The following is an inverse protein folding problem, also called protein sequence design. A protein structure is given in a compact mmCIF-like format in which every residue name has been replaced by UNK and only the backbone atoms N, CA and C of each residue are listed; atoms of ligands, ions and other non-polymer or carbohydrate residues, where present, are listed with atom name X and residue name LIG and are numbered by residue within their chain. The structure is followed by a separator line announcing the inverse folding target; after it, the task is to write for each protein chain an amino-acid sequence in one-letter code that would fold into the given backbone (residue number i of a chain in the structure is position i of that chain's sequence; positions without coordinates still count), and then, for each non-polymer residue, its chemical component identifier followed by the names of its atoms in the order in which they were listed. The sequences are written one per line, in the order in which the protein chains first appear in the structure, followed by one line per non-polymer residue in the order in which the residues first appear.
data_IF_818945958400
#
_entry.id   IF_818945958400
#
_cell.length_a   1.000
_cell.length_b   1.000
_cell.length_c   1.000
_cell.angle_alpha   90.00
_cell.angle_beta   90.00
_cell.angle_gamma   90.00
#
_symmetry.space_group_name_H-M   'P 1'
#
loop_
_entity.id
_entity.type
_entity.pdbx_description
1 polymer ?
#
# COMPACT_ATOMS: atom_id res chain seq x y z
N UNK A 1 -57.98 -9.91 16.10
CA UNK A 1 -56.96 -10.24 17.44
C UNK A 1 -56.03 -11.23 16.82
N UNK A 2 -54.78 -10.62 17.03
CA UNK A 2 -53.68 -11.47 16.33
C UNK A 2 -52.93 -12.17 18.31
N UNK A 3 -53.50 -13.41 18.65
CA UNK A 3 -53.32 -14.73 19.41
C UNK A 3 -52.39 -15.35 19.19
N UNK A 4 -51.44 -15.44 18.03
CA UNK A 4 -50.52 -16.63 17.64
C UNK A 4 -49.20 -16.20 17.60
N UNK A 5 -49.16 -15.55 17.77
CA UNK A 5 -47.23 -15.06 17.97
C UNK A 5 -46.76 -15.18 19.39
N UNK A 6 -47.90 -14.86 20.78
CA UNK A 6 -47.37 -14.76 21.59
C UNK A 6 -47.48 -16.05 22.25
N UNK A 7 -48.05 -17.43 21.56
CA UNK A 7 -48.46 -18.41 21.84
C UNK A 7 -46.59 -19.48 21.43
N UNK A 8 -46.23 -18.97 20.15
CA UNK A 8 -45.13 -19.34 19.60
C UNK A 8 -44.26 -19.17 20.30
N UNK A 9 -43.92 -17.54 20.98
CA UNK A 9 -42.74 -17.64 21.73
C UNK A 9 -42.80 -18.21 23.13
N UNK A 10 -43.80 -18.66 24.05
CA UNK A 10 -43.98 -18.89 24.77
C UNK A 10 -43.30 -20.21 25.37
N UNK A 11 -43.63 -20.47 23.96
CA UNK A 11 -43.09 -22.15 23.52
C UNK A 11 -41.71 -22.74 23.09
N UNK A 12 -41.66 -21.61 22.47
CA UNK A 12 -39.99 -21.49 22.07
C UNK A 12 -39.02 -21.00 22.65
N UNK A 13 -39.38 -20.41 23.95
CA UNK A 13 -38.12 -19.53 24.79
C UNK A 13 -37.42 -20.70 25.60
N UNK A 14 -38.18 -21.50 26.51
CA UNK A 14 -37.64 -22.91 27.54
C UNK A 14 -37.05 -23.79 26.12
N UNK A 15 -37.51 -24.23 25.16
CA UNK A 15 -36.80 -24.95 24.27
C UNK A 15 -35.47 -24.50 23.90
N UNK A 16 -35.03 -23.04 23.63
CA UNK A 16 -34.16 -22.61 23.20
C UNK A 16 -33.06 -22.04 24.73
N UNK A 17 -33.55 -21.98 26.06
CA UNK A 17 -33.03 -21.94 26.72
C UNK A 17 -32.54 -23.50 27.10
N UNK A 18 -33.19 -24.42 27.29
CA UNK A 18 -33.06 -25.96 27.33
C UNK A 18 -31.90 -26.27 26.39
N UNK A 19 -31.71 -25.58 25.14
CA UNK A 19 -31.02 -26.11 24.10
C UNK A 19 -29.82 -25.27 24.65
N UNK A 20 -29.73 -24.37 25.12
CA UNK A 20 -28.23 -23.56 25.37
C UNK A 20 -27.81 -23.75 26.36
N UNK A 21 -28.47 -24.39 27.55
CA UNK A 21 -28.19 -24.77 29.25
C UNK A 21 -27.52 -26.22 28.71
N UNK A 22 -28.60 -27.22 28.21
CA UNK A 22 -27.11 -28.46 27.72
C UNK A 22 -26.73 -28.59 26.29
N UNK A 23 -26.29 -27.48 25.44
CA UNK A 23 -25.12 -27.16 25.27
C UNK A 23 -23.63 -26.44 25.32
N UNK A 24 -24.18 -25.50 26.82
CA UNK A 24 -23.55 -25.42 27.97
C UNK A 24 -22.73 -26.41 28.84
N UNK A 25 -23.83 -27.44 29.26
CA UNK A 25 -23.17 -28.61 30.05
C UNK A 25 -22.64 -29.43 29.37
N UNK A 26 -23.05 -30.14 28.13
CA UNK A 26 -22.41 -31.35 27.82
C UNK A 26 -22.03 -31.33 26.35
N UNK A 27 -21.79 -29.80 25.69
CA UNK A 27 -20.83 -29.55 24.53
C UNK A 27 -20.01 -28.33 24.47
N UNK A 28 -19.63 -27.81 25.63
CA UNK A 28 -19.15 -26.84 26.19
C UNK A 28 -17.97 -25.72 24.73
N UNK A 29 -17.08 -27.51 24.04
CA UNK A 29 -17.08 -26.85 22.90
C UNK A 29 -17.46 -26.31 21.85
N UNK A 30 -18.67 -26.90 21.71
CA UNK A 30 -19.89 -26.12 20.48
C UNK A 30 -20.40 -24.80 20.69
N UNK A 31 -20.43 -24.45 22.15
CA UNK A 31 -20.52 -22.83 22.14
C UNK A 31 -19.66 -22.36 22.37
N UNK A 32 -18.59 -22.44 22.28
CA UNK A 32 -17.21 -21.98 22.71
C UNK A 32 -16.00 -21.87 21.30
N UNK A 33 -16.79 -22.72 19.98
CA UNK A 33 -16.36 -21.98 18.87
C UNK A 33 -16.64 -20.89 18.28
N UNK A 34 -15.89 -19.91 19.51
CA UNK A 34 -15.54 -18.55 18.72
C UNK A 34 -15.26 -18.50 17.24
N UNK A 35 -15.73 -18.40 16.48
CA UNK A 35 -15.07 -18.39 14.84
C UNK A 35 -13.86 -17.44 15.33
N UNK A 36 -12.97 -17.50 14.90
CA UNK A 36 -11.72 -16.82 14.79
C UNK A 36 -12.04 -15.69 14.47
N UNK A 37 -11.70 -14.48 14.84
CA UNK A 37 -11.84 -13.16 13.94
C UNK A 37 -11.50 -13.36 12.70
N UNK A 38 -12.40 -12.75 11.93
CA UNK A 38 -12.20 -12.98 10.28
C UNK A 38 -11.14 -11.95 10.24
N UNK A 39 -10.66 -11.04 10.74
CA UNK A 39 -9.37 -10.28 11.02
C UNK A 39 -8.17 -10.79 11.36
N UNK A 40 -8.48 -11.93 12.01
CA UNK A 40 -7.08 -12.84 12.55
C UNK A 40 -7.05 -13.64 11.34
N UNK A 41 -7.97 -14.10 10.83
CA UNK A 41 -7.76 -15.38 9.59
C UNK A 41 -7.08 -14.29 8.07
N UNK A 42 -7.59 -12.78 7.90
CA UNK A 42 -7.02 -12.22 7.31
C UNK A 42 -5.67 -11.82 6.98
N UNK A 43 -5.38 -11.58 8.33
CA UNK A 43 -3.78 -11.24 8.70
C UNK A 43 -3.07 -12.41 8.71
N UNK A 44 -3.49 -13.56 9.28
CA UNK A 44 -2.15 -15.05 9.14
C UNK A 44 -1.94 -15.56 7.69
N UNK A 45 -3.56 -14.60 6.96
CA UNK A 45 -3.24 -15.49 5.37
C UNK A 45 -2.26 -14.22 4.74
N UNK A 46 -2.13 -13.16 4.92
CA UNK A 46 -1.60 -11.72 4.23
C UNK A 46 -0.13 -12.05 5.11
N UNK A 47 0.20 -12.77 5.81
CA UNK A 47 1.53 -13.01 6.38
C UNK A 47 1.92 -14.53 5.78
N UNK A 48 1.43 -15.29 5.61
CA UNK A 48 1.71 -16.45 4.86
C UNK A 48 1.82 -16.38 3.31
N UNK A 49 1.12 -15.21 2.96
CA UNK A 49 1.47 -14.87 1.54
C UNK A 49 2.16 -13.63 1.52
N UNK A 50 3.26 -13.29 2.23
CA UNK A 50 3.76 -11.97 2.16
C UNK A 50 5.06 -12.58 1.53
N UNK A 51 6.05 -11.65 0.37
CA UNK A 51 7.03 -11.14 -0.35
C UNK A 51 8.24 -11.88 0.66
N UNK A 52 9.17 -12.58 0.25
CA UNK A 52 10.54 -12.40 1.49
C UNK A 52 11.13 -11.48 1.38
N UNK A 53 11.91 -11.06 2.24
CA UNK A 53 12.85 -9.89 2.22
C UNK A 53 14.21 -10.31 1.24
N UNK A 54 14.89 -9.42 1.03
CA UNK A 54 15.94 -9.44 0.19
C UNK A 54 16.70 -10.10 0.77
N UNK A 55 17.24 -10.76 0.42
CA UNK A 55 18.07 -11.65 0.41
C UNK A 55 20.10 -10.95 0.10
N UNK A 56 21.18 -10.59 0.80
CA UNK A 56 22.06 -10.52 0.72
C UNK A 56 22.84 -10.52 -0.57
N UNK A 57 22.82 -10.30 -1.78
CA UNK A 57 23.46 -10.43 -3.18
C UNK A 57 24.67 -10.15 -2.84
N UNK A 58 25.14 -11.42 -3.49
CA UNK A 58 27.14 -11.92 -3.65
C UNK A 58 27.64 -10.70 -4.38
N UNK A 59 26.91 -10.01 -5.27
CA UNK A 59 27.28 -8.93 -6.10
C UNK A 59 26.51 -8.19 -6.81
N UNK A 60 26.89 -6.87 -6.80
CA UNK A 60 25.73 -6.12 -7.39
C UNK A 60 25.51 -6.15 -9.03
N UNK A 61 24.29 -5.79 -9.62
CA UNK A 61 23.94 -5.73 -11.26
C UNK A 61 23.95 -4.57 -11.80
N UNK A 62 24.27 -3.07 -10.88
CA UNK A 62 24.71 -2.19 -11.29
C UNK A 62 25.96 -1.53 -11.52
N UNK A 63 26.09 -0.89 -12.47
CA UNK A 63 28.06 -0.74 -12.80
C UNK A 63 28.27 1.05 -12.43
N UNK A 64 29.22 1.80 -11.68
CA UNK A 64 30.20 0.59 -11.36
C UNK A 64 30.07 0.00 -10.32
N UNK A 65 30.08 -1.64 -10.20
CA UNK A 65 30.55 -1.96 -8.08
C UNK A 65 31.41 -1.54 -7.44
N UNK A 66 30.67 -1.34 -6.26
CA UNK A 66 31.66 -1.00 -5.08
C UNK A 66 32.64 -1.88 -4.96
N UNK A 67 33.61 -1.24 -4.64
CA UNK A 67 35.23 -2.02 -4.45
C UNK A 67 34.58 -3.42 -2.96
N UNK A 68 35.17 -4.85 -2.94
CA UNK A 68 34.50 -5.52 -2.02
C UNK A 68 35.26 -4.80 -1.01
N UNK A 69 34.58 -5.07 0.22
CA UNK A 69 35.46 -4.52 1.66
C UNK A 69 36.64 -5.26 1.60
N UNK A 70 37.80 -5.80 2.05
CA UNK A 70 39.01 -6.23 2.09
C UNK A 70 38.49 -7.33 3.08
N UNK A 71 38.17 -8.49 2.70
CA UNK A 71 38.10 -9.71 3.86
C UNK A 71 39.60 -10.20 3.71
N UNK A 72 40.60 -9.39 4.18
CA UNK A 72 41.83 -10.09 4.73
C UNK A 72 42.07 -11.54 4.85
N UNK A 73 42.08 -12.36 4.63
CA UNK A 73 42.48 -13.51 4.97
C UNK A 73 43.99 -13.63 4.34
N UNK A 74 45.12 -13.16 5.56
CA UNK A 74 46.45 -13.25 5.07
C UNK A 74 46.88 -14.82 4.11
N UNK A 75 47.27 -14.43 3.14
CA UNK A 75 47.73 -15.44 2.64
C UNK A 75 47.29 -15.92 1.17
N UNK A 76 46.59 -14.71 0.22
CA UNK A 76 46.51 -15.46 -1.25
C UNK A 76 46.51 -13.79 -1.96
N UNK A 77 47.65 -14.35 -2.95
CA UNK A 77 48.08 -13.19 -3.60
C UNK A 77 46.99 -12.76 -4.83
N UNK A 78 46.01 -11.53 -4.13
CA UNK A 78 44.98 -11.12 -4.99
C UNK A 78 45.96 -10.49 -6.51
N UNK A 79 45.68 -11.01 -7.21
CA UNK A 79 46.19 -10.73 -8.81
C UNK A 79 45.47 -9.21 -8.82
N UNK A 80 45.58 -7.73 -8.87
CA UNK A 80 45.39 -6.90 -9.55
C UNK A 80 44.29 -6.84 -10.36
N UNK A 81 43.99 -7.91 -11.35
CA UNK A 81 42.53 -8.09 -12.09
C UNK A 81 41.66 -8.45 -10.80
N UNK A 82 41.30 -7.63 -9.93
CA UNK A 82 39.85 -8.01 -9.16
C UNK A 82 38.86 -7.40 -10.20
N UNK A 83 38.07 -8.34 -10.71
CA UNK A 83 36.90 -8.69 -11.63
C UNK A 83 36.08 -7.17 -11.89
N UNK A 84 36.43 -6.38 -12.34
CA UNK A 84 36.02 -4.94 -13.34
C UNK A 84 34.98 -5.41 -14.04
N UNK A 85 33.26 -5.47 -13.81
CA UNK A 85 32.73 -6.05 -14.41
C UNK A 85 32.65 -4.51 -15.70
N UNK A 86 32.48 -5.12 -16.71
CA UNK A 86 33.09 -3.88 -18.19
C UNK A 86 31.38 -5.02 -18.96
N UNK A 87 30.88 -3.53 -19.83
CA UNK A 87 30.05 -3.84 -20.45
C UNK A 87 30.73 -4.27 -22.10
N UNK A 88 30.73 -4.77 -23.13
CA UNK A 88 30.74 -4.58 -24.22
C UNK A 88 30.19 -3.46 -24.98
N UNK A 89 31.08 -3.33 -25.98
CA UNK A 89 30.40 -2.39 -26.86
C UNK A 89 29.65 -3.23 -27.60
N UNK A 90 28.05 -2.31 -27.84
CA UNK A 90 27.18 -3.18 -28.07
C UNK A 90 26.79 -2.55 -30.14
N UNK A 91 28.03 -1.73 -30.64
CA UNK A 91 28.12 -0.64 -31.87
C UNK A 91 26.94 -1.53 -33.10
N UNK A 92 26.47 -2.76 -32.65
CA UNK A 92 25.94 -3.36 -33.96
C UNK A 92 24.60 -3.01 -33.77
N UNK A 93 23.77 -2.85 -32.29
CA UNK A 93 22.47 -2.48 -31.65
C UNK A 93 22.06 -1.04 -32.46
N UNK A 94 21.12 -0.64 -33.49
CA UNK A 94 20.48 0.20 -33.52
C UNK A 94 20.27 0.96 -31.94
N UNK A 95 19.82 0.80 -31.28
CA UNK A 95 19.53 0.86 -29.91
C UNK A 95 20.70 1.91 -29.18
N UNK A 96 22.10 0.94 -29.20
CA UNK A 96 23.47 1.39 -28.36
C UNK A 96 24.42 2.15 -29.59
N UNK A 97 23.81 2.84 -30.83
CA UNK A 97 24.54 3.47 -31.73
C UNK A 97 23.98 5.16 -31.44
N UNK A 98 22.97 5.16 -30.71
CA UNK A 98 22.34 6.18 -30.26
C UNK A 98 23.16 6.89 -29.04
N UNK A 99 23.29 8.16 -28.80
CA UNK A 99 23.45 8.85 -27.73
C UNK A 99 22.98 8.69 -26.54
N UNK A 100 23.53 8.95 -25.57
CA UNK A 100 22.85 8.50 -24.06
C UNK A 100 21.76 9.36 -24.06
N UNK A 101 21.75 10.28 -24.23
CA UNK A 101 20.58 11.40 -23.93
C UNK A 101 19.14 10.95 -25.12
N UNK A 102 19.41 10.48 -26.16
CA UNK A 102 18.42 10.03 -26.88
C UNK A 102 18.26 8.23 -26.66
N UNK A 103 18.94 8.13 -25.68
CA UNK A 103 18.08 6.16 -25.38
C UNK A 103 17.79 6.55 -23.67
N UNK A 104 18.19 7.20 -23.24
CA UNK A 104 16.90 7.80 -22.16
C UNK A 104 16.08 8.46 -22.16
N UNK A 105 15.54 8.91 -23.10
CA UNK A 105 14.11 9.54 -24.05
C UNK A 105 13.63 8.57 -23.95
N UNK A 106 14.24 7.39 -24.65
CA UNK A 106 13.57 6.03 -25.07
C UNK A 106 13.14 5.11 -23.74
N UNK A 107 14.18 5.20 -22.37
CA UNK A 107 13.98 4.91 -21.74
C UNK A 107 12.60 4.92 -20.75
N UNK A 108 12.85 6.65 -20.75
CA UNK A 108 11.64 7.19 -20.39
C UNK A 108 10.42 6.89 -20.75
N UNK A 109 10.39 6.97 -22.09
CA UNK A 109 8.97 6.64 -22.32
C UNK A 109 8.58 4.96 -22.61
N UNK A 110 9.38 3.92 -22.17
CA UNK A 110 8.98 2.75 -22.27
C UNK A 110 8.35 2.71 -20.62
N UNK A 111 9.60 3.16 -19.41
CA UNK A 111 9.19 2.89 -18.40
C UNK A 111 8.81 3.75 -17.16
N UNK A 112 9.03 5.73 -17.46
CA UNK A 112 8.76 6.38 -16.68
C UNK A 112 7.20 6.85 -16.78
N UNK A 113 7.21 8.23 -15.53
CA UNK A 113 6.30 8.92 -16.33
C UNK A 113 5.01 8.41 -15.94
N UNK A 114 5.07 7.25 -15.15
CA UNK A 114 3.59 6.26 -14.79
C UNK A 114 3.46 6.36 -14.21
N UNK A 115 2.28 6.26 -13.62
CA UNK A 115 1.70 5.63 -11.62
C UNK A 115 1.64 4.65 -11.39
N UNK A 116 2.47 3.80 -10.98
CA UNK A 116 2.49 2.17 -10.49
C UNK A 116 1.71 2.07 -8.92
N UNK A 117 0.85 1.68 -9.45
CA UNK A 117 -0.13 0.81 -8.58
C UNK A 117 0.61 -0.47 -7.67
N UNK A 118 1.01 -0.40 -6.62
CA UNK A 118 1.89 -1.46 -6.09
C UNK A 118 1.12 -2.26 -5.35
N UNK A 119 0.51 -3.15 -5.88
CA UNK A 119 -0.28 -4.58 -5.38
C UNK A 119 0.08 -5.43 -4.47
N UNK A 120 -0.14 -6.39 -3.51
CA UNK A 120 0.10 -7.76 -2.95
C UNK A 120 -0.24 -8.85 -3.60
N UNK A 121 0.64 -9.77 -4.24
CA UNK A 121 0.47 -11.26 -5.30
C UNK A 121 0.91 -12.02 -3.89
N UNK A 122 0.26 -13.27 -4.39
CA UNK A 122 0.69 -14.29 -3.40
C UNK A 122 2.40 -14.24 -3.56
N UNK A 123 2.83 -14.27 -2.61
CA UNK A 123 4.77 -14.14 -1.81
C UNK A 123 5.45 -13.09 -3.02
N UNK A 124 4.85 -12.40 -3.62
CA UNK A 124 5.63 -11.31 -4.04
C UNK A 124 5.01 -9.99 -4.42
N UNK A 125 6.17 -8.48 -4.21
CA UNK A 125 5.02 -7.72 -4.86
C UNK A 125 4.40 -7.51 -6.44
N UNK A 126 3.44 -6.53 -7.21
CA UNK A 126 3.28 -6.72 -8.50
C UNK A 126 3.33 -5.44 -8.30
N UNK A 127 2.41 -5.23 -9.59
CA UNK A 127 2.46 -3.51 -10.20
C UNK A 127 1.06 -3.70 -11.61
N UNK A 128 0.62 -2.37 -11.26
CA UNK A 128 -0.31 -2.21 -12.63
C UNK A 128 -0.43 -1.03 -12.75
N UNK A 129 -0.13 -0.23 -14.30
CA UNK A 129 -0.02 1.28 -14.55
C UNK A 129 -1.06 1.91 -14.47
N UNK A 130 -1.51 2.88 -13.87
CA UNK A 130 -2.56 3.30 -13.61
C UNK A 130 -3.02 3.92 -14.72
N UNK A 131 -4.19 3.73 -15.04
CA UNK A 131 -5.18 4.10 -16.92
C UNK A 131 -5.65 5.63 -17.05
N UNK A 132 -5.73 6.32 -15.64
CA UNK A 132 -6.46 7.73 -15.58
C UNK A 132 -5.68 8.30 -16.10
N UNK A 133 -6.40 9.44 -16.99
CA UNK A 133 -5.57 10.29 -17.79
C UNK A 133 -5.04 11.76 -16.70
N UNK A 134 -5.39 11.81 -15.58
CA UNK A 134 -4.82 12.75 -14.59
C UNK A 134 -4.73 11.66 -13.00
N UNK A 135 -4.32 12.16 -12.13
CA UNK A 135 -4.33 12.12 -10.99
C UNK A 135 -5.23 11.78 -9.68
N UNK A 136 -6.31 12.94 -10.22
CA UNK A 136 -7.72 13.01 -9.67
C UNK A 136 -8.78 11.88 -10.36
N UNK A 137 -7.94 11.51 -11.43
CA UNK A 137 -9.18 10.65 -12.76
C UNK A 137 -9.28 8.92 -12.45
N UNK A 138 -7.89 9.20 -11.52
CA UNK A 138 -7.99 7.92 -10.74
C UNK A 138 -8.99 7.39 -10.07
N UNK A 139 -10.53 5.96 -10.54
CA UNK A 139 -10.80 5.59 -9.94
C UNK A 139 -10.78 4.90 -8.57
N UNK A 140 -10.91 5.85 -7.42
CA UNK A 140 -10.72 5.51 -5.94
C UNK A 140 -11.31 4.41 -5.43
N UNK A 141 -10.95 3.47 -4.68
CA UNK A 141 -11.33 2.05 -4.39
C UNK A 141 -12.24 2.57 -3.53
N UNK A 142 -13.22 2.95 -3.44
CA UNK A 142 -14.50 2.72 -2.84
C UNK A 142 -15.63 3.67 -2.80
N UNK A 143 -17.04 2.93 -3.77
CA UNK A 143 -18.17 3.20 -3.63
C UNK A 143 -19.36 2.73 -2.82
N UNK A 144 -18.42 1.85 -1.65
CA UNK A 144 -19.41 0.93 -0.66
C UNK A 144 -19.88 -0.71 -1.67
N UNK A 145 -19.57 -0.94 -2.94
CA UNK A 145 -20.18 -1.54 -3.76
C UNK A 145 -18.97 -2.41 -4.51
N UNK A 146 -18.36 -3.66 -4.09
CA UNK A 146 -17.68 -4.51 -4.84
C UNK A 146 -16.55 -3.43 -5.46
N UNK A 147 -15.45 -4.66 -6.25
CA UNK A 147 -14.47 -4.43 -7.30
C UNK A 147 -15.32 -3.59 -8.26
N UNK A 148 -15.31 -2.41 -8.49
CA UNK A 148 -15.58 -2.04 -9.98
C UNK A 148 -14.66 -2.46 -11.20
N UNK A 149 -14.96 -3.21 -11.61
CA UNK A 149 -14.73 -3.23 -13.65
C UNK A 149 -13.46 -1.83 -14.15
N UNK A 150 -14.05 -1.14 -13.44
CA UNK A 150 -13.03 0.40 -14.22
C UNK A 150 -12.12 0.74 -13.19
N UNK A 151 -11.96 -0.19 -12.01
CA UNK A 151 -10.72 0.13 -10.91
C UNK A 151 -9.75 0.13 -11.66
N UNK A 152 -8.53 1.22 -11.71
CA UNK A 152 -7.02 0.85 -11.87
C UNK A 152 -6.59 0.02 -11.19
N UNK A 153 -6.64 -0.91 -10.19
CA UNK A 153 -6.10 -1.89 -8.82
C UNK A 153 -6.71 -3.22 -9.21
N UNK A 154 -7.17 -3.44 -10.15
CA UNK A 154 -8.23 -4.64 -10.21
C UNK A 154 -8.75 -5.37 -9.17
N UNK A 155 -8.70 -6.76 -9.21
CA UNK A 155 -9.89 -7.14 -7.94
C UNK A 155 -8.69 -7.76 -6.80
N UNK A 156 -9.48 -7.73 -5.90
CA UNK A 156 -8.65 -8.73 -4.95
C UNK A 156 -9.43 -9.49 -3.59
N UNK A 157 -8.87 -10.75 -2.94
CA UNK A 157 -10.04 -11.03 -2.06
C UNK A 157 -10.02 -10.06 -0.77
N UNK A 158 -10.87 -10.75 -0.04
CA UNK A 158 -10.95 -10.42 1.52
C UNK A 158 -9.55 -10.06 2.62
N UNK A 159 -8.89 -10.55 1.89
CA UNK A 159 -7.22 -10.14 2.39
C UNK A 159 -6.14 -8.99 1.97
N UNK A 160 -6.97 -8.93 0.94
CA UNK A 160 -6.61 -7.48 0.04
C UNK A 160 -5.90 -8.25 -0.98
N UNK A 161 -5.14 -9.41 -0.82
CA UNK A 161 -4.23 -10.28 -2.26
C UNK A 161 -4.78 -9.92 -3.63
N UNK A 162 -4.33 -9.46 -4.46
CA UNK A 162 -4.34 -9.28 -5.71
C UNK A 162 -4.84 -10.57 -6.49
N UNK A 163 -6.06 -10.94 -7.34
CA UNK A 163 -6.63 -12.27 -7.97
C UNK A 163 -6.76 -11.93 -9.77
N UNK A 164 -6.01 -12.32 -9.94
CA UNK A 164 -5.97 -13.13 -11.66
C UNK A 164 -7.30 -13.06 -12.22
N UNK A 165 -8.17 -12.41 -13.00
CA UNK A 165 -9.36 -12.49 -13.62
C UNK A 165 -9.21 -13.25 -14.95
N UNK A 166 -10.22 -13.89 -15.34
CA UNK A 166 -9.86 -14.53 -16.34
C UNK A 166 -9.32 -13.97 -18.06
N UNK A 167 -9.69 -12.73 -17.98
CA UNK A 167 -9.43 -11.52 -19.28
C UNK A 167 -8.47 -10.49 -18.94
N UNK A 168 -8.37 -9.97 -20.00
CA UNK A 168 -6.59 -9.57 -20.33
C UNK A 168 -5.67 -8.80 -19.62
N UNK A 169 -5.86 -8.48 -18.25
CA UNK A 169 -4.97 -7.50 -17.71
C UNK A 169 -4.19 -7.95 -16.83
N UNK A 170 -3.30 -8.22 -17.21
CA UNK A 170 -1.69 -8.95 -16.92
C UNK A 170 -1.19 -7.91 -15.95
N UNK A 171 -1.20 -8.23 -14.58
CA UNK A 171 -0.11 -7.24 -13.49
C UNK A 171 1.27 -7.46 -14.13
N UNK A 172 2.02 -6.58 -13.52
CA UNK A 172 3.27 -6.38 -13.43
C UNK A 172 4.16 -5.91 -15.22
N UNK A 173 3.41 -5.46 -15.89
CA UNK A 173 3.20 -5.39 -17.41
C UNK A 173 4.60 -5.68 -18.04
N UNK A 174 5.24 -5.06 -18.89
CA UNK A 174 5.82 -5.18 -19.88
C UNK A 174 7.20 -4.70 -19.00
N UNK A 175 7.49 -4.08 -17.79
CA UNK A 175 8.92 -3.29 -17.22
C UNK A 175 10.05 -4.27 -17.44
N UNK A 176 9.66 -5.54 -16.95
CA UNK A 176 11.12 -6.02 -16.58
C UNK A 176 12.05 -6.76 -18.04
N UNK A 177 11.16 -6.92 -19.07
CA UNK A 177 11.94 -7.41 -20.42
C UNK A 177 12.54 -6.31 -21.02
N UNK A 178 12.53 -5.01 -21.21
CA UNK A 178 13.83 -4.10 -21.40
C UNK A 178 14.98 -4.59 -20.99
N UNK A 179 14.93 -4.31 -18.92
CA UNK A 179 15.52 -3.86 -17.86
C UNK A 179 16.35 -5.62 -18.19
N UNK A 180 16.08 -6.76 -18.96
CA UNK A 180 16.81 -8.06 -18.86
C UNK A 180 17.73 -8.36 -20.41
N UNK A 181 17.42 -7.18 -20.87
CA UNK A 181 18.29 -7.32 -22.35
C UNK A 181 19.53 -7.48 -22.30
N UNK A 182 20.12 -6.49 -21.82
CA UNK A 182 21.50 -6.11 -21.52
C UNK A 182 21.88 -5.39 -20.65
N UNK A 183 23.16 -5.88 -19.68
CA UNK A 183 23.73 -4.92 -18.09
C UNK A 183 23.69 -3.41 -19.13
N UNK A 184 23.99 -2.81 -19.95
CA UNK A 184 23.98 -1.74 -20.04
C UNK A 184 22.89 -0.85 -20.18
N UNK A 185 21.90 -1.53 -21.14
CA UNK A 185 20.45 -0.98 -20.63
C UNK A 185 19.89 -0.62 -19.36
N UNK A 186 20.51 -2.25 -18.52
CA UNK A 186 20.01 -1.97 -17.21
C UNK A 186 20.27 -1.26 -16.16
N UNK A 187 21.43 -0.86 -16.46
CA UNK A 187 22.33 0.55 -15.82
C UNK A 187 21.98 1.65 -16.12
N UNK A 188 21.53 1.69 -17.56
CA UNK A 188 21.24 3.31 -17.94
C UNK A 188 19.89 3.51 -17.27
N UNK A 189 18.77 2.95 -17.56
CA UNK A 189 17.23 2.77 -17.56
C UNK A 189 16.74 2.82 -16.46
N UNK A 190 17.28 1.67 -15.38
CA UNK A 190 17.26 1.95 -14.05
C UNK A 190 16.83 3.35 -13.29
N UNK A 191 17.84 3.73 -13.30
CA UNK A 191 17.56 4.78 -12.15
C UNK A 191 15.92 5.83 -13.04
N UNK A 192 15.56 6.01 -14.36
CA UNK A 192 14.73 6.68 -14.77
C UNK A 192 13.07 5.36 -14.10
N UNK A 193 13.26 4.65 -13.91
CA UNK A 193 11.98 3.77 -13.31
C UNK A 193 11.80 4.22 -12.10
N UNK A 194 12.94 4.36 -11.21
CA UNK A 194 12.17 4.46 -9.95
C UNK A 194 12.00 5.95 -9.30
N UNK A 195 13.28 6.81 -10.16
CA UNK A 195 12.87 8.36 -10.07
C UNK A 195 11.73 9.24 -10.91
N UNK A 196 11.04 8.59 -12.24
CA UNK A 196 10.36 9.25 -12.93
C UNK A 196 8.90 9.05 -12.63
N UNK A 197 8.50 7.82 -11.89
CA UNK A 197 7.60 7.05 -12.12
C UNK A 197 6.75 7.88 -10.20
N UNK A 198 5.87 7.79 -10.37
CA UNK A 198 5.13 7.52 -8.68
C UNK A 198 4.52 6.37 -8.62
N UNK A 199 4.99 5.74 -7.25
CA UNK A 199 4.49 5.04 -6.53
C UNK A 199 2.95 4.54 -5.85
N UNK A 200 2.25 4.17 -6.05
CA UNK A 200 0.94 4.20 -5.28
C UNK A 200 0.15 3.28 -4.58
N UNK A 201 0.08 3.36 -3.08
CA UNK A 201 0.32 2.00 -2.82
C UNK A 201 -1.66 2.63 -1.90
N UNK A 202 -2.45 1.62 -1.63
CA UNK A 202 -3.25 1.46 -1.05
C UNK A 202 -3.45 0.94 0.21
N UNK A 203 -2.37 0.01 0.39
CA UNK A 203 -1.94 -0.87 1.11
C UNK A 203 -1.00 -0.61 1.82
N UNK A 204 -0.82 -0.70 2.77
CA UNK A 204 0.09 -0.23 4.08
C UNK A 204 1.27 -1.55 4.26
N UNK A 205 0.82 -2.49 4.33
CA UNK A 205 1.77 -3.24 3.82
C UNK A 205 2.85 -3.48 2.24
N UNK A 206 2.03 -3.14 1.22
CA UNK A 206 2.83 -3.18 0.59
C UNK A 206 4.30 -2.17 0.49
N UNK A 207 3.99 -0.60 0.81
CA UNK A 207 5.44 -0.14 1.39
C UNK A 207 5.95 -0.86 2.02
N UNK A 208 6.14 -1.55 3.32
CA UNK A 208 6.86 -2.19 4.20
C UNK A 208 7.46 -3.27 3.11
N UNK A 209 7.01 -4.26 2.49
CA UNK A 209 7.27 -4.61 2.02
C UNK A 209 8.07 -4.82 0.64
N UNK A 210 7.94 -3.22 0.15
CA UNK A 210 8.58 -2.83 -1.20
C UNK A 210 10.13 -2.47 -0.30
N UNK A 211 9.75 -1.64 0.51
CA UNK A 211 11.49 -1.45 1.76
C UNK A 211 12.02 -2.70 1.88
N UNK A 212 11.74 -3.75 2.10
CA UNK A 212 12.65 -4.87 2.81
C UNK A 212 12.94 -5.92 1.56
N UNK A 213 11.77 -5.47 0.17
CA UNK A 213 12.43 -6.50 -0.77
C UNK A 213 12.84 -5.76 -2.56
N UNK A 214 13.25 -4.66 -2.31
CA UNK A 214 14.20 -3.50 -2.95
C UNK A 214 15.33 -3.62 -2.44
N UNK A 215 16.17 -3.22 -3.07
CA UNK A 215 17.73 -2.23 -2.39
C UNK A 215 17.39 -0.89 -1.91
N UNK A 216 18.09 -0.76 -1.17
CA UNK A 216 18.33 0.23 -0.31
C UNK A 216 18.86 1.68 -1.35
N UNK A 217 19.19 1.47 -2.27
CA UNK A 217 20.11 2.13 -3.07
C UNK A 217 18.76 2.41 -3.95
N UNK A 218 17.63 1.54 -4.43
CA UNK A 218 16.90 1.48 -5.44
C UNK A 218 15.40 2.56 -4.43
N UNK A 219 15.40 1.79 -3.41
CA UNK A 219 14.37 2.67 -2.66
C UNK A 219 14.49 4.21 -2.38
N UNK A 220 15.76 4.45 -2.29
CA UNK A 220 16.05 6.02 -2.23
C UNK A 220 16.00 6.53 -3.37
N UNK A 221 16.27 6.15 -4.23
CA UNK A 221 15.77 6.45 -5.74
C UNK A 221 14.25 7.23 -6.31
N UNK A 222 13.40 6.48 -5.25
CA UNK A 222 12.33 7.18 -5.57
C UNK A 222 11.98 8.18 -5.11
N UNK A 223 11.21 8.92 -5.77
CA UNK A 223 10.94 10.82 -5.97
C UNK A 223 9.47 11.16 -5.50
N UNK A 224 8.78 10.26 -6.21
CA UNK A 224 7.42 10.37 -5.73
C UNK A 224 6.48 9.14 -5.57
N UNK A 225 5.68 9.56 -3.91
CA UNK A 225 4.64 8.69 -3.37
C UNK A 225 3.75 9.09 -3.40
N UNK A 226 2.74 8.19 -3.50
CA UNK A 226 1.09 8.45 -3.20
C UNK A 226 0.67 7.59 -2.09
N UNK A 227 0.05 7.62 -0.88
CA UNK A 227 -0.87 7.01 -0.16
C UNK A 227 -1.75 6.93 -0.21
N UNK A 228 -2.85 6.34 -0.49
CA UNK A 228 -4.46 6.39 0.31
C UNK A 228 -4.67 5.53 1.00
N UNK A 229 -4.83 5.60 1.91
CA UNK A 229 -5.24 5.15 3.04
C UNK A 229 -7.07 5.46 3.49
N UNK A 230 -7.99 3.83 4.07
CA UNK A 230 -8.96 3.91 4.01
C UNK A 230 -8.69 3.57 5.84
N UNK A 231 -8.93 4.63 6.59
CA UNK A 231 -9.43 4.00 8.27
C UNK A 231 -10.60 3.16 7.84
N UNK A 232 -10.73 1.75 8.25
CA UNK A 232 -11.70 0.96 8.19
C UNK A 232 -12.30 1.08 9.97
N UNK A 233 -10.61 1.29 10.66
CA UNK A 233 -10.95 1.22 12.36
C UNK A 233 -10.64 2.86 12.77
N UNK A 234 -11.28 3.16 13.81
CA UNK A 234 -10.75 4.44 14.83
C UNK A 234 -9.11 4.24 15.33
N UNK A 235 -8.53 3.97 14.96
CA UNK A 235 -6.69 4.30 14.99
C UNK A 235 -7.09 5.70 16.13
N UNK A 236 -6.28 5.16 17.55
CA UNK A 236 -6.12 6.22 18.26
C UNK A 236 -7.67 6.47 19.36
N UNK A 237 -8.60 6.40 18.97
CA UNK A 237 -9.87 6.55 19.55
C UNK A 237 -10.45 5.26 20.30
N UNK A 238 -9.23 4.99 21.27
CA UNK A 238 -9.54 4.01 22.69
C UNK A 238 -11.26 4.12 23.25
N UNK A 239 -12.07 5.23 23.04
CA UNK A 239 -13.71 4.75 23.23
C UNK A 239 -14.33 4.21 22.27
N UNK A 240 -14.39 4.41 20.86
CA UNK A 240 -15.05 4.39 19.53
C UNK A 240 -14.17 2.40 19.68
N UNK A 241 -13.20 2.26 19.85
CA UNK A 241 -12.44 0.95 20.18
C UNK A 241 -13.13 -0.86 20.94
N UNK A 242 -13.25 0.23 22.12
CA UNK A 242 -14.04 -0.46 23.06
C UNK A 242 -15.16 -0.55 23.03
N UNK A 243 -16.05 0.53 22.21
CA UNK A 243 -17.40 0.17 22.14
C UNK A 243 -18.02 -0.59 21.03
N UNK A 244 -17.58 -0.18 19.57
CA UNK A 244 -17.63 -0.94 18.80
C UNK A 244 -17.03 -2.54 18.58
N UNK A 245 -15.69 -2.92 19.07
CA UNK A 245 -15.11 -3.73 19.26
C UNK A 245 -14.81 -4.84 20.42
N UNK A 246 -14.52 -5.99 20.31
CA UNK A 246 -14.26 -6.94 21.31
C UNK A 246 -12.98 -7.86 20.62
N UNK A 247 -12.21 -6.97 20.04
CA UNK A 247 -11.12 -7.85 18.88
C UNK A 247 -9.66 -6.85 19.22
N UNK A 248 -8.25 -7.42 19.19
CA UNK A 248 -7.43 -6.43 18.78
C UNK A 248 -7.06 -6.27 17.43
N UNK A 249 -6.68 -5.02 16.46
CA UNK A 249 -6.53 -4.64 15.73
C UNK A 249 -5.29 -5.22 14.98
N UNK A 250 -5.09 -5.91 13.83
CA UNK A 250 -4.38 -6.72 13.01
C UNK A 250 -3.77 -5.36 12.41
N UNK A 251 -2.83 -5.55 11.77
CA UNK A 251 -1.68 -4.90 10.53
C UNK A 251 -2.75 -5.20 9.13
N UNK A 252 -2.40 -4.70 8.52
CA UNK A 252 -2.13 -2.92 8.24
C UNK A 252 -2.68 -2.04 9.04
N UNK A 253 -3.55 -2.81 9.93
CA UNK A 253 -4.57 -1.56 10.70
C UNK A 253 -4.51 -1.02 11.90
N UNK A 254 -3.44 -1.18 12.18
CA UNK A 254 -3.03 -0.97 13.56
C UNK A 254 -1.68 0.24 13.76
N UNK A 255 -1.66 0.32 15.04
CA UNK A 255 -1.01 1.55 15.63
C UNK A 255 0.54 1.81 15.32
N UNK A 256 1.02 0.67 15.39
CA UNK A 256 2.61 0.12 15.23
C UNK A 256 2.78 0.23 13.89
N UNK A 257 1.94 -0.66 12.80
CA UNK A 257 2.24 -0.32 11.43
C UNK A 257 1.89 1.17 11.24
N UNK A 258 0.89 1.89 11.62
CA UNK A 258 0.88 2.89 11.07
C UNK A 258 2.27 4.24 11.16
N UNK A 259 2.88 3.71 12.36
CA UNK A 259 3.94 4.43 12.75
C UNK A 259 5.15 3.82 12.32
N UNK A 260 5.45 2.54 12.05
CA UNK A 260 6.29 2.08 10.81
C UNK A 260 6.63 2.96 9.24
N UNK A 261 5.40 2.75 8.87
CA UNK A 261 5.62 3.44 7.36
C UNK A 261 5.87 4.90 7.38
N UNK A 262 5.42 5.71 8.77
CA UNK A 262 6.12 7.24 8.50
C UNK A 262 7.54 7.10 8.86
N UNK A 263 8.12 6.23 9.84
CA UNK A 263 9.47 5.41 9.93
C UNK A 263 10.02 5.36 9.09
N UNK A 264 9.42 5.10 7.92
CA UNK A 264 10.08 4.09 6.84
C UNK A 264 10.51 5.62 5.54
N UNK A 265 9.35 6.05 5.27
CA UNK A 265 9.06 7.09 4.69
C UNK A 265 10.17 8.23 5.30
N UNK A 266 10.21 8.82 6.43
CA UNK A 266 11.53 9.32 6.65
C UNK A 266 13.09 9.21 6.67
N UNK A 267 12.64 8.18 6.25
CA UNK A 267 14.11 7.54 6.18
C UNK A 267 14.39 7.68 4.74
N UNK A 268 13.64 8.09 3.81
CA UNK A 268 13.47 7.77 1.97
C UNK A 268 14.72 9.41 1.41
N UNK A 269 15.83 9.38 1.49
CA UNK A 269 16.54 10.33 1.22
C UNK A 269 16.21 10.94 -0.22
N UNK A 270 15.82 10.30 -0.79
CA UNK A 270 15.71 10.89 -2.77
C UNK A 270 14.45 11.19 -2.69
N UNK A 271 13.33 11.06 -1.46
CA UNK A 271 11.85 11.50 -1.88
C UNK A 271 11.64 12.92 -1.76
N UNK A 272 10.71 13.26 -3.27
CA UNK A 272 10.71 14.69 -3.11
C UNK A 272 9.29 15.50 -2.82
N UNK A 273 8.21 14.63 -3.15
CA UNK A 273 6.65 14.68 -3.56
C UNK A 273 6.08 13.56 -2.64
N UNK A 274 5.53 13.77 -2.00
CA UNK A 274 4.57 13.03 -1.10
C UNK A 274 2.92 13.51 -1.15
N UNK A 275 1.99 12.32 -1.99
CA UNK A 275 0.86 12.75 -1.34
C UNK A 275 -0.25 11.47 -0.38
N UNK A 276 -0.94 11.75 0.28
CA UNK A 276 -1.49 11.11 1.57
C UNK A 276 -3.19 11.37 1.63
N UNK A 277 -3.75 10.73 0.94
CA UNK A 277 -5.19 10.52 0.73
C UNK A 277 -5.91 9.82 1.98
N UNK A 278 -5.89 10.03 3.25
CA UNK A 278 -6.90 9.53 4.20
C UNK A 278 -8.10 9.53 4.48
N UNK A 279 -8.89 8.46 4.14
CA UNK A 279 -10.20 8.31 4.26
C UNK A 279 -10.86 8.04 5.63
N UNK A 280 -12.01 8.02 6.21
CA UNK A 280 -12.45 7.97 7.36
C UNK A 280 -14.15 7.96 7.45
N UNK A 281 -14.72 6.65 7.36
CA UNK A 281 -15.74 6.82 7.25
C UNK A 281 -17.04 7.60 7.85
N UNK A 282 -16.33 7.87 9.52
CA UNK A 282 -17.61 8.77 10.65
C UNK A 282 -16.57 9.89 11.09
N UNK A 283 -14.98 9.78 10.56
CA UNK A 283 -14.99 11.13 10.79
C UNK A 283 -13.94 11.21 12.39
N UNK A 284 -13.13 11.23 12.93
CA UNK A 284 -12.68 11.83 14.56
C UNK A 284 -13.49 12.56 15.08
N UNK A 285 -14.56 11.83 16.06
CA UNK A 285 -15.12 12.66 17.05
C UNK A 285 -14.32 13.97 17.87
N UNK A 286 -13.16 13.03 18.29
CA UNK A 286 -11.80 14.17 19.34
C UNK A 286 -10.84 14.10 18.30
N UNK A 287 -10.92 15.83 18.53
CA UNK A 287 -9.48 16.16 17.88
C UNK A 287 -8.18 15.58 18.24
N UNK A 288 -8.13 15.38 19.67
CA UNK A 288 -7.18 14.52 20.33
C UNK A 288 -6.63 13.42 19.55
N UNK A 289 -7.05 12.80 18.83
CA UNK A 289 -7.10 11.40 18.33
C UNK A 289 -6.68 12.04 17.11
N UNK A 290 -7.25 12.48 16.33
CA UNK A 290 -6.93 12.96 15.02
C UNK A 290 -5.69 13.64 14.98
N UNK A 291 -4.98 14.47 15.87
CA UNK A 291 -3.61 14.94 16.50
C UNK A 291 -2.71 13.46 16.36
N UNK A 292 -2.91 12.36 17.03
CA UNK A 292 -2.36 11.43 16.86
C UNK A 292 -1.67 10.90 15.90
N UNK A 293 -2.92 10.89 15.29
CA UNK A 293 -3.12 9.81 13.79
C UNK A 293 -2.13 10.80 12.83
N UNK A 294 -2.27 12.23 12.81
CA UNK A 294 -1.22 12.84 11.59
C UNK A 294 0.01 13.10 12.16
N UNK A 295 0.41 12.83 14.05
CA UNK A 295 1.86 13.21 14.54
C UNK A 295 3.16 12.55 13.66
N UNK A 296 2.67 11.09 13.71
CA UNK A 296 3.97 10.48 12.57
C UNK A 296 4.57 11.12 11.63
N UNK A 297 3.28 12.08 10.44
CA UNK A 297 3.79 12.66 9.40
C UNK A 297 4.26 13.50 9.61
N UNK A 298 4.78 14.27 10.90
CA UNK A 298 5.77 15.35 11.41
C UNK A 298 6.92 15.16 11.43
N UNK A 299 7.27 13.58 11.04
CA UNK A 299 8.82 13.12 11.33
C UNK A 299 9.37 13.69 9.52
N UNK A 300 8.51 13.04 8.51
CA UNK A 300 9.19 13.81 7.44
C UNK A 300 9.43 14.93 6.89
N UNK A 301 10.20 15.58 6.65
CA UNK A 301 11.08 16.86 6.44
C UNK A 301 12.00 16.50 4.76
N UNK A 302 11.81 17.97 4.40
CA UNK A 302 12.83 18.21 3.32
C UNK A 302 11.57 17.94 1.86
N UNK A 303 10.73 17.79 2.03
CA UNK A 303 10.19 17.17 0.69
C UNK A 303 10.09 18.88 -0.08
N UNK A 304 9.78 18.24 -1.63
CA UNK A 304 9.39 20.04 -2.35
C UNK A 304 7.51 19.85 -2.10
N UNK A 305 7.04 19.17 -2.50
CA UNK A 305 5.54 18.62 -2.20
C UNK A 305 5.35 17.38 -1.44
N UNK A 306 4.53 18.08 -0.44
CA UNK A 306 3.62 17.49 0.94
C UNK A 306 2.95 17.61 1.03
N UNK A 307 1.79 17.23 0.41
CA UNK A 307 0.09 17.08 0.22
C UNK A 307 -0.81 16.35 1.27
N UNK A 308 -1.41 16.19 2.08
CA UNK A 308 -2.58 15.13 2.60
C UNK A 308 -3.89 15.68 3.01
N UNK A 309 -4.60 14.96 2.16
CA UNK A 309 -5.73 15.04 1.93
C UNK A 309 -6.74 14.48 3.20
N UNK A 310 -7.30 14.70 4.02
CA UNK A 310 -8.39 14.05 4.61
C UNK A 310 -10.01 14.42 4.87
N UNK A 311 -10.25 13.21 4.34
CA UNK A 311 -11.58 13.04 3.68
C UNK A 311 -12.93 12.92 4.67
N UNK A 312 -12.44 13.84 6.16
CA UNK A 312 -13.17 14.10 7.03
C UNK A 312 -13.33 15.35 7.28
N UNK A 313 -14.36 15.99 8.01
CA UNK A 313 -14.12 17.52 8.62
C UNK A 313 -13.34 17.56 9.71
N UNK A 314 -12.38 19.17 10.19
CA UNK A 314 -11.79 18.85 11.65
C UNK A 314 -11.36 20.47 11.51
N UNK A 315 -10.79 20.35 12.66
CA UNK A 315 -9.60 22.00 12.29
C UNK A 315 -8.23 21.87 11.75
N UNK A 316 -7.74 23.06 11.29
CA UNK A 316 -6.75 23.30 10.67
C UNK A 316 -5.56 23.24 11.37
N UNK A 317 -4.84 21.95 10.80
CA UNK A 317 -3.71 21.81 11.69
C UNK A 317 -2.16 22.63 11.24
N UNK A 318 -2.16 23.89 12.52
CA UNK A 318 -0.77 24.81 12.31
C UNK A 318 0.29 23.80 12.34
N UNK A 319 1.59 24.48 11.66
CA UNK A 319 2.93 24.21 11.62
C UNK A 319 3.29 22.85 11.20
N UNK A 320 2.87 22.35 10.47
CA UNK A 320 2.65 21.04 10.07
C UNK A 320 3.64 21.20 8.48
N UNK A 321 4.45 19.99 8.34
CA UNK A 321 5.62 20.08 7.47
C UNK A 321 4.34 19.91 5.79
N UNK A 322 3.27 20.00 6.09
CA UNK A 322 2.79 19.09 4.49
C UNK A 322 1.33 20.38 4.39
N UNK A 323 0.94 20.63 3.11
CA UNK A 323 -0.47 21.09 3.17
C UNK A 323 -1.55 20.56 3.52
N UNK A 324 -2.63 20.96 4.66
CA UNK A 324 -3.89 20.08 4.67
C UNK A 324 -4.55 20.36 3.96
N UNK A 325 -5.39 19.72 3.09
CA UNK A 325 -6.38 19.86 2.36
C UNK A 325 -8.04 18.86 3.43
N UNK A 326 -9.02 19.39 3.14
CA UNK A 326 -10.15 18.55 3.64
C UNK A 326 -11.75 18.61 2.58
N UNK A 327 -12.72 18.11 2.70
CA UNK A 327 -13.68 18.30 1.67
C UNK A 327 -14.61 19.64 2.15
N UNK A 328 -14.34 20.18 1.09
CA UNK A 328 -15.76 21.65 0.94
C UNK A 328 -16.97 21.50 1.43
N UNK A 329 -17.87 22.10 2.01
CA UNK A 329 -19.06 22.08 2.54
C UNK A 329 -19.69 22.44 1.05
N UNK A 330 -20.28 21.20 0.68
CA UNK A 330 -21.37 21.36 -0.56
C UNK A 330 -22.91 21.40 0.36
N UNK A 331 -23.10 22.41 0.86
CA UNK A 331 -24.29 22.01 1.84
C UNK A 331 -25.09 22.30 0.40
N UNK A 332 -26.15 21.03 0.47
CA UNK A 332 -27.23 21.19 -0.67
C UNK A 332 -28.45 21.98 -0.22
N UNK A 333 -28.00 23.07 -1.10
CA UNK A 333 -29.44 24.38 -0.70
C UNK A 333 -30.74 23.48 -0.57
N UNK A 334 -30.85 23.31 0.45
CA UNK A 334 -31.98 22.78 0.60
C UNK A 334 -33.84 23.83 1.17
N UNK A 335 -32.91 25.21 -0.05
CA UNK A 335 -34.09 26.37 -0.06
C UNK A 335 -34.25 26.52 -1.76
N UNK A 336 -35.13 25.15 -2.27
CA UNK A 336 -35.93 25.36 -3.28
C UNK A 336 -36.85 23.93 -3.90
N UNK A 337 -38.17 23.61 -3.26
CA UNK A 337 -38.73 24.40 -3.71
C UNK A 337 -40.02 23.75 -2.81
N UNK A 338 -40.87 23.72 -1.50
CA UNK A 338 -42.27 23.40 -1.60
C UNK A 338 -43.11 24.53 -1.77
N UNK A 339 -43.65 24.46 -3.39
CA UNK A 339 -44.82 24.48 -3.69
C UNK A 339 -44.83 24.29 -5.04
N UNK A 340 -46.53 23.75 -5.06
CA UNK A 340 -47.24 23.77 -6.30
C UNK A 340 -46.94 22.36 -7.03
N UNK A 341 -47.97 21.17 -6.87
CA UNK A 341 -49.72 20.89 -7.23
C UNK A 341 -50.08 19.56 -6.82
#
# INVERSE_FOLDING_TARGET
MRASGVLLSIFCGPCVCIYVGFAACFCPGRLRRRSEPEDKRRFERRQRKAPRPLVVRKRALSIPLPEEPETEEPGVPSSPEELKQTTIFQEKSRLMALPLELREMIYKAVLGNDVMHVIHKENKLGHLRCKANSEKACPKRWHGVGPCADSCWGVVDSSNIWMPVEEPQGSDGDVLPLLQTCRQVYSEAFPLLYSTNTFSFIDLDCLRYLSATILPSRFNAIKSLRIEWYLTWPLYDVFAQRMLFNTALYPPHDEATWEDIWRIIAGMTGLQRLRVDLKYFDGFRDNECEQKMLAPLRQVKGLKEFDVYLGWKGKDVTGAPFKLTRPVNTVPDDSSEEEDW
#
